data_IF_935764066390
#
_entry.id   IF_935764066390
#
_cell.length_a   1.000
_cell.length_b   1.000
_cell.length_c   1.000
_cell.angle_alpha   90.00
_cell.angle_beta   90.00
_cell.angle_gamma   90.00
#
_symmetry.space_group_name_H-M   'P 1'
#
loop_
_entity.id
_entity.type
_entity.pdbx_description
1 polymer ?
#
# COMPACT_ATOMS: atom_id res chain seq x y z
N UNK A 1 -3.59 3.75 19.42
CA UNK A 1 -3.46 5.04 19.44
C UNK A 1 -2.60 5.05 21.61
N UNK A 2 -3.00 4.05 22.35
CA UNK A 2 -2.16 3.74 23.30
C UNK A 2 -0.69 3.54 23.41
N UNK A 3 -0.45 2.81 22.58
CA UNK A 3 1.00 2.99 22.31
C UNK A 3 2.38 3.85 21.80
N UNK A 4 1.52 4.70 20.52
CA UNK A 4 2.19 5.88 20.19
C UNK A 4 2.44 7.01 21.41
N UNK A 5 1.30 7.22 22.47
CA UNK A 5 1.73 8.06 23.83
C UNK A 5 2.43 7.18 24.67
N UNK A 6 2.73 6.01 24.62
CA UNK A 6 3.55 5.31 25.84
C UNK A 6 5.37 5.45 24.86
N UNK A 7 5.17 5.01 23.72
CA UNK A 7 6.44 5.41 23.17
C UNK A 7 7.36 6.72 22.58
N UNK A 8 6.06 7.61 23.02
CA UNK A 8 6.36 9.18 22.34
C UNK A 8 7.16 9.92 21.97
N UNK A 9 7.08 11.26 22.00
CA UNK A 9 8.14 12.04 21.41
C UNK A 9 9.75 12.24 22.11
N UNK A 10 9.33 11.61 22.91
CA UNK A 10 11.31 11.19 23.51
C UNK A 10 12.02 10.49 23.48
N UNK A 11 11.44 9.37 22.50
CA UNK A 11 12.51 8.74 21.59
C UNK A 11 13.60 9.09 20.69
N UNK A 12 14.91 9.23 20.84
CA UNK A 12 15.42 9.61 20.11
C UNK A 12 15.68 8.61 18.84
N UNK A 13 15.98 9.57 17.70
CA UNK A 13 16.49 8.86 16.14
C UNK A 13 17.65 7.64 16.51
N UNK A 14 18.41 8.37 17.39
CA UNK A 14 19.94 7.30 17.53
C UNK A 14 19.69 6.19 18.47
N UNK A 15 18.19 6.10 18.97
CA UNK A 15 17.55 4.98 19.95
C UNK A 15 16.62 3.83 19.41
N UNK A 16 15.98 4.82 18.57
CA UNK A 16 15.23 3.84 17.71
C UNK A 16 15.26 4.48 16.06
N UNK A 17 15.70 3.86 14.88
CA UNK A 17 15.62 4.89 13.73
C UNK A 17 13.87 4.47 13.03
N UNK A 18 13.94 4.49 12.22
CA UNK A 18 12.23 4.66 11.30
C UNK A 18 12.11 3.11 11.56
N UNK A 19 12.98 2.28 11.32
CA UNK A 19 12.52 0.66 10.91
C UNK A 19 12.43 0.17 12.93
N UNK A 20 13.51 0.68 13.52
CA UNK A 20 13.05 0.13 14.63
C UNK A 20 12.15 0.92 15.63
N UNK A 21 11.11 1.86 15.77
CA UNK A 21 10.07 2.33 16.16
C UNK A 21 9.24 1.53 15.94
N UNK A 22 8.94 1.43 14.50
CA UNK A 22 7.83 0.46 14.25
C UNK A 22 7.96 -0.60 14.62
N UNK A 23 9.19 -1.59 14.45
CA UNK A 23 9.14 -3.09 15.29
C UNK A 23 8.98 -2.86 16.96
N UNK A 24 9.54 -1.74 17.35
CA UNK A 24 9.02 -1.30 18.84
C UNK A 24 7.47 -0.97 19.16
N UNK A 25 6.80 -0.63 18.10
CA UNK A 25 5.12 -0.29 17.97
C UNK A 25 4.76 -2.18 18.23
N UNK A 26 5.04 -2.68 17.75
CA UNK A 26 4.33 -3.98 17.05
C UNK A 26 4.95 -5.15 18.15
N UNK A 27 5.94 -4.63 18.91
CA UNK A 27 6.16 -5.51 20.12
C UNK A 27 5.59 -5.26 21.46
N UNK A 28 5.47 -4.28 21.03
CA UNK A 28 4.44 -3.46 22.59
C UNK A 28 3.13 -3.94 22.44
N UNK A 29 2.29 -4.05 21.03
CA UNK A 29 1.33 -4.46 20.88
C UNK A 29 0.88 -6.36 21.14
N UNK A 30 2.38 -6.96 21.87
CA UNK A 30 2.05 -8.46 21.88
C UNK A 30 2.06 -8.88 20.73
N UNK A 31 2.80 -8.25 19.29
CA UNK A 31 3.63 -8.80 18.09
C UNK A 31 5.26 -9.09 18.65
N UNK A 32 5.85 -10.12 17.65
CA UNK A 32 7.24 -10.52 17.95
C UNK A 32 7.33 -10.21 16.09
N UNK A 33 7.97 -9.05 15.91
CA UNK A 33 9.13 -8.51 14.70
C UNK A 33 10.47 -8.21 14.58
N UNK A 34 11.04 -8.57 13.99
CA UNK A 34 12.53 -7.93 13.91
C UNK A 34 13.59 -8.14 12.42
N UNK A 35 13.19 -7.54 11.71
CA UNK A 35 13.96 -6.87 10.62
C UNK A 35 15.40 -6.41 9.98
N UNK A 36 16.04 -6.26 8.92
CA UNK A 36 17.44 -5.91 8.67
C UNK A 36 16.87 -4.42 8.27
N UNK A 37 15.66 -4.20 7.94
CA UNK A 37 15.53 -2.77 7.59
C UNK A 37 14.15 -2.94 6.97
N UNK A 38 13.65 -1.49 6.59
CA UNK A 38 12.27 -1.49 5.56
C UNK A 38 12.36 -2.39 4.63
N UNK A 39 13.02 -2.21 4.16
CA UNK A 39 13.45 -3.03 2.67
C UNK A 39 12.85 -4.69 2.81
N UNK A 40 13.52 -4.99 4.16
CA UNK A 40 13.11 -6.40 4.51
C UNK A 40 11.19 -6.44 5.20
N UNK A 41 10.89 -5.79 5.72
CA UNK A 41 9.73 -5.68 5.74
C UNK A 41 8.79 -5.75 5.05
N UNK A 42 9.14 -4.82 3.61
CA UNK A 42 8.56 -4.77 2.44
C UNK A 42 8.22 -6.53 1.94
N UNK A 43 9.68 -7.10 1.68
CA UNK A 43 9.95 -8.83 1.05
C UNK A 43 9.77 -9.48 1.80
N UNK A 44 9.51 -9.32 3.14
CA UNK A 44 9.45 -10.85 3.93
C UNK A 44 8.62 -11.18 5.01
N UNK A 45 8.08 -10.19 5.44
CA UNK A 45 7.00 -9.92 6.21
C UNK A 45 5.61 -8.78 5.49
N UNK A 46 5.46 -8.50 4.39
CA UNK A 46 4.37 -8.21 3.72
C UNK A 46 3.34 -8.92 3.57
N UNK A 47 2.38 -8.43 4.49
CA UNK A 47 0.77 -9.13 4.41
C UNK A 47 -0.45 -8.12 3.09
N UNK A 48 0.08 -7.26 2.72
CA UNK A 48 -0.38 -6.43 1.65
C UNK A 48 0.01 -5.05 1.84
N UNK A 49 0.65 -4.85 -0.09
CA UNK A 49 1.48 -3.28 -0.10
C UNK A 49 0.74 -2.68 -1.34
N UNK A 50 0.49 -1.60 -1.18
CA UNK A 50 -0.01 -0.56 -2.34
C UNK A 50 0.35 0.25 -2.14
N UNK A 51 -0.27 1.62 -3.74
CA UNK A 51 0.16 2.61 -3.36
C UNK A 51 -0.69 3.34 -2.47
N UNK A 52 -0.43 4.79 -2.09
CA UNK A 52 -1.62 5.23 -1.36
C UNK A 52 -2.87 5.59 -1.98
N UNK A 53 -2.81 5.94 -3.38
CA UNK A 53 -4.29 6.25 -3.79
C UNK A 53 -4.77 4.63 -4.19
N UNK A 54 -4.33 3.48 -3.96
CA UNK A 54 -4.56 2.49 -3.95
C UNK A 54 -5.17 1.52 -2.44
N UNK A 55 -4.83 2.39 -1.65
CA UNK A 55 -4.80 1.68 -0.13
C UNK A 55 -6.45 2.68 0.10
N UNK A 56 -6.39 4.07 -0.47
CA UNK A 56 -7.73 4.43 -0.01
C UNK A 56 -8.63 4.04 -0.71
N UNK A 57 -8.74 3.21 -1.97
CA UNK A 57 -9.38 2.98 -3.04
C UNK A 57 -10.11 1.53 -2.59
N UNK A 58 -9.17 0.76 -1.72
CA UNK A 58 -9.31 -0.22 -1.22
C UNK A 58 -10.27 -0.22 -0.07
N UNK A 59 -10.13 1.21 0.70
CA UNK A 59 -10.20 1.20 1.99
C UNK A 59 -9.53 0.52 3.30
N UNK A 60 -8.13 1.00 2.78
CA UNK A 60 -6.52 0.17 3.11
C UNK A 60 -5.95 1.16 3.80
N UNK A 61 -6.29 2.30 3.80
CA UNK A 61 -5.78 3.34 4.73
C UNK A 61 -6.20 3.71 5.75
N UNK A 62 -5.82 2.79 6.95
CA UNK A 62 -6.93 2.74 8.51
C UNK A 62 -5.98 3.28 9.39
N UNK A 63 -5.98 3.87 10.43
CA UNK A 63 -5.10 3.79 11.36
C UNK A 63 -4.37 2.89 11.68
N UNK A 64 -3.28 2.63 12.10
CA UNK A 64 -2.25 1.20 12.31
C UNK A 64 -1.65 0.85 10.82
N UNK A 65 -2.18 1.24 9.56
CA UNK A 65 -1.74 1.03 8.15
C UNK A 65 0.39 1.71 8.38
N UNK A 66 0.65 0.47 8.12
CA UNK A 66 1.96 0.90 7.53
C UNK A 66 2.33 2.16 6.56
N UNK A 67 3.17 3.20 6.47
CA UNK A 67 3.01 4.16 5.07
C UNK A 67 4.85 4.15 4.96
N UNK A 68 5.22 4.15 3.76
CA UNK A 68 6.25 4.36 3.24
C UNK A 68 6.97 5.15 2.46
N UNK A 69 8.05 5.57 1.92
CA UNK A 69 8.50 6.26 1.17
C UNK A 69 9.16 5.49 0.31
N UNK A 70 8.76 5.20 -1.03
CA UNK A 70 9.53 4.76 -2.26
C UNK A 70 10.62 5.20 -3.02
N UNK A 71 11.65 4.75 -3.69
CA UNK A 71 12.17 5.55 -4.25
C UNK A 71 12.72 4.30 -5.64
N UNK A 72 13.20 5.19 -6.56
CA UNK A 72 13.88 4.12 -7.21
C UNK A 72 14.97 3.32 -7.22
N UNK A 73 15.10 2.25 -7.68
CA UNK A 73 16.20 1.32 -6.95
C UNK A 73 17.93 2.05 -7.44
N UNK A 74 18.83 1.91 -6.78
CA UNK A 74 19.89 2.80 -6.41
C UNK A 74 21.38 1.47 -6.50
N UNK A 75 22.17 2.20 -5.63
CA UNK A 75 23.52 1.41 -5.53
C UNK A 75 23.50 1.66 -3.70
N UNK A 76 22.67 2.49 -3.46
CA UNK A 76 22.12 2.29 -2.12
C UNK A 76 21.10 1.34 -1.88
N UNK A 77 20.37 0.58 -2.40
CA UNK A 77 20.02 -0.72 -2.22
C UNK A 77 20.58 -1.60 -1.67
N UNK A 78 20.33 -2.74 -0.87
CA UNK A 78 21.72 -3.79 -0.91
C UNK A 78 21.18 -4.70 -1.77
N UNK A 79 22.31 -5.31 -2.08
CA UNK A 79 22.83 -6.03 -3.35
C UNK A 79 21.66 -6.95 -3.39
N UNK A 80 21.32 -7.56 -2.31
CA UNK A 80 20.13 -9.02 -2.24
C UNK A 80 19.19 -8.43 -2.51
N UNK A 81 18.56 -7.08 -2.75
CA UNK A 81 17.37 -6.63 -3.29
C UNK A 81 17.28 -6.02 -4.78
N UNK A 82 18.22 -6.04 -5.18
CA UNK A 82 18.71 -5.29 -6.73
C UNK A 82 18.08 -5.77 -7.40
N UNK A 83 17.01 -5.53 -8.99
CA UNK A 83 17.24 -6.58 -9.59
C UNK A 83 15.88 -7.03 -9.80
N UNK A 84 15.11 -7.25 -8.13
CA UNK A 84 13.96 -7.59 -8.23
C UNK A 84 12.60 -7.00 -8.66
N UNK A 85 12.97 -5.67 -8.64
CA UNK A 85 11.74 -4.37 -9.23
C UNK A 85 10.83 -3.91 -8.65
N UNK A 86 11.41 -3.95 -7.81
CA UNK A 86 10.06 -3.37 -5.72
C UNK A 86 10.98 -2.04 -5.67
N UNK A 87 11.94 -1.80 -6.28
CA UNK A 87 12.46 -0.45 -5.75
C UNK A 87 12.97 -0.50 -4.12
N UNK A 88 13.06 0.95 -3.27
CA UNK A 88 14.11 0.95 -2.01
C UNK A 88 12.87 1.37 -1.42
N UNK A 89 12.62 0.91 -0.22
CA UNK A 89 12.03 0.96 0.35
C UNK A 89 12.48 2.13 1.87
N UNK A 90 13.00 3.22 1.62
CA UNK A 90 14.08 3.92 2.62
C UNK A 90 13.65 4.31 3.62
N UNK A 91 12.10 4.33 3.97
CA UNK A 91 11.37 4.76 5.01
C UNK A 91 10.27 4.38 5.52
N UNK A 92 9.75 4.20 6.77
CA UNK A 92 8.38 3.93 6.87
C UNK A 92 7.79 5.23 8.90
N UNK A 93 6.68 4.67 8.64
CA UNK A 93 5.95 5.23 9.54
C UNK A 93 4.40 4.87 9.55
N UNK A 94 3.84 5.23 10.87
CA UNK A 94 2.76 4.37 11.31
C UNK A 94 1.23 5.66 10.86
N UNK A 95 0.16 4.99 9.83
CA UNK A 95 -0.98 6.27 9.87
C UNK A 95 -2.09 6.00 10.84
N UNK A 96 -1.77 7.52 11.88
CA UNK A 96 -2.68 7.31 13.04
C UNK A 96 -4.08 8.04 12.76
N UNK A 97 -4.83 8.08 11.24
CA UNK A 97 -6.19 8.76 10.84
C UNK A 97 -5.66 10.25 10.72
N UNK A 98 -6.78 10.43 10.74
CA UNK A 98 -6.47 12.47 9.71
C UNK A 98 -6.94 12.88 11.10
N UNK A 99 -5.34 13.79 11.40
CA UNK A 99 -5.16 14.49 12.53
C UNK A 99 -4.71 13.53 13.87
N UNK A 100 -4.93 12.56 13.81
CA UNK A 100 -4.76 11.55 14.62
C UNK A 100 -3.72 11.60 15.85
N UNK A 101 -2.68 12.29 15.47
CA UNK A 101 -1.72 12.57 16.69
C UNK A 101 -0.88 14.25 16.39
N UNK A 102 -0.96 14.88 18.21
CA UNK A 102 -0.89 15.92 17.84
C UNK A 102 0.34 16.13 18.75
N UNK A 103 1.25 17.06 18.10
CA UNK A 103 2.42 17.53 19.06
C UNK A 103 1.98 18.95 19.48
N UNK A 104 2.68 19.37 20.96
CA UNK A 104 3.19 20.73 21.41
C UNK A 104 3.86 21.26 20.53
N UNK A 105 3.84 22.51 19.90
CA UNK A 105 4.91 23.12 19.59
C UNK A 105 4.88 24.44 20.70
N UNK A 106 6.53 25.26 20.09
CA UNK A 106 6.95 26.51 21.25
C UNK A 106 5.57 27.07 21.43
N UNK A 107 5.57 28.10 22.33
CA UNK A 107 4.94 28.80 22.89
C UNK A 107 2.87 28.39 22.90
N UNK A 108 2.84 26.86 23.38
CA UNK A 108 1.72 26.23 23.24
C UNK A 108 1.19 25.92 22.50
N UNK A 109 1.51 26.42 20.95
CA UNK A 109 0.89 26.06 19.76
C UNK A 109 1.10 24.37 19.88
N UNK A 110 -0.10 23.73 19.03
CA UNK A 110 -0.44 22.54 18.21
C UNK A 110 -0.61 22.43 17.28
N UNK A 111 -0.08 21.16 16.59
CA UNK A 111 -0.11 20.73 15.25
C UNK A 111 -0.13 19.20 15.19
N UNK A 112 -1.15 19.33 14.69
CA UNK A 112 -2.29 17.60 14.57
C UNK A 112 -1.69 16.90 12.97
N UNK A 113 -1.27 16.00 13.09
CA UNK A 113 -1.05 15.03 12.19
C UNK A 113 -1.21 13.82 12.06
N UNK A 114 -1.13 13.23 10.55
CA UNK A 114 -1.90 11.98 9.87
C UNK A 114 -0.46 11.09 10.34
N UNK A 115 0.04 10.89 10.21
CA UNK A 115 1.54 9.80 10.43
C UNK A 115 2.42 10.19 11.94
N UNK A 116 2.62 9.17 12.26
CA UNK A 116 3.96 9.22 13.56
C UNK A 116 5.44 8.77 12.68
N UNK A 117 6.75 8.88 12.87
CA UNK A 117 7.51 8.18 12.36
C UNK A 117 8.94 8.38 13.39
N UNK A 118 9.54 7.88 13.19
CA UNK A 118 10.80 8.07 13.63
C UNK A 118 11.47 8.78 13.21
N UNK A 119 12.35 10.31 12.77
CA UNK A 119 12.34 11.24 12.23
C UNK A 119 13.65 11.36 12.10
N UNK A 120 15.01 11.00 11.21
CA UNK A 120 16.38 11.46 10.94
C UNK A 120 16.72 12.71 11.48
N UNK A 121 15.86 13.97 10.54
CA UNK A 121 16.00 15.42 10.15
C UNK A 121 15.52 15.96 11.76
N UNK A 122 14.59 15.27 11.97
CA UNK A 122 13.69 15.80 14.06
C UNK A 122 14.76 15.46 14.74
N UNK A 123 15.24 14.25 14.67
CA UNK A 123 16.46 13.58 15.51
C UNK A 123 15.61 12.77 16.58
N UNK A 124 14.41 12.70 16.53
CA UNK A 124 13.05 11.74 17.23
C UNK A 124 12.35 11.48 16.29
N UNK A 125 10.83 10.80 17.41
CA UNK A 125 9.41 10.30 16.84
C UNK A 125 9.04 11.86 16.43
N UNK A 126 8.21 12.03 15.94
CA UNK A 126 7.40 12.88 15.45
C UNK A 126 6.54 12.97 14.45
N UNK A 127 5.38 13.86 14.01
CA UNK A 127 4.58 13.92 13.19
C UNK A 127 4.92 14.21 11.90
N UNK A 128 3.81 13.59 11.20
CA UNK A 128 4.07 14.34 9.50
C UNK A 128 2.24 14.16 8.82
N UNK A 129 2.32 14.78 7.70
CA UNK A 129 1.12 14.83 7.11
C UNK A 129 1.43 13.98 5.62
N UNK A 130 0.73 13.32 5.44
CA UNK A 130 0.45 12.51 4.24
C UNK A 130 1.12 13.44 3.02
N UNK A 131 1.07 14.50 2.98
CA UNK A 131 1.39 15.10 1.64
C UNK A 131 3.46 15.38 2.04
N UNK A 132 3.57 14.49 2.99
CA UNK A 132 5.44 14.86 3.04
C UNK A 132 5.81 13.45 2.38
N UNK A 133 5.62 13.26 0.73
CA UNK A 133 6.20 12.35 0.28
C UNK A 133 6.26 10.76 0.67
N UNK A 134 4.96 10.61 1.43
CA UNK A 134 4.29 9.17 1.65
C UNK A 134 4.10 8.78 0.45
N UNK A 135 4.26 7.40 -0.31
CA UNK A 135 4.00 6.72 -1.63
C UNK A 135 3.21 5.98 -1.57
N UNK A 136 3.55 4.71 -0.18
CA UNK A 136 2.86 3.55 -0.62
C UNK A 136 2.47 3.24 0.84
N UNK A 137 1.63 2.12 1.03
CA UNK A 137 0.75 2.03 2.51
C UNK A 137 1.11 -0.15 2.36
N UNK A 138 1.43 -0.25 3.97
CA UNK A 138 1.67 -1.63 3.94
C UNK A 138 1.01 -2.35 4.96
N UNK A 139 1.04 -3.53 5.16
CA UNK A 139 0.03 -4.14 6.12
C UNK A 139 1.42 -5.38 6.25
N UNK A 140 1.90 -5.47 7.52
CA UNK A 140 2.70 -6.71 8.13
C UNK A 140 1.56 -7.79 8.54
N UNK A 141 2.59 -9.09 8.37
CA UNK A 141 1.81 -10.36 9.13
C UNK A 141 1.06 -10.36 9.98
N UNK A 142 2.57 -9.69 10.73
CA UNK A 142 2.90 -9.52 12.38
C UNK A 142 1.88 -9.17 12.99
N UNK A 143 1.46 -8.26 12.55
CA UNK A 143 -0.40 -7.51 12.97
C UNK A 143 -1.43 -7.55 12.27
N UNK A 144 -2.58 -8.12 13.50
CA UNK A 144 -3.80 -8.28 13.03
C UNK A 144 -4.85 -6.85 13.08
N UNK A 145 -5.13 -6.49 11.68
CA UNK A 145 -6.09 -5.33 11.43
C UNK A 145 -7.42 -5.77 11.44
N UNK A 146 -7.69 -7.02 12.32
CA UNK A 146 -9.20 -7.16 12.52
C UNK A 146 -10.12 -6.78 11.26
N UNK A 147 -11.47 -7.21 11.58
CA UNK A 147 -12.70 -7.08 10.51
C UNK A 147 -12.45 -6.29 9.14
N UNK A 148 -10.85 -5.29 9.51
CA UNK A 148 -10.93 -4.42 8.37
C UNK A 148 -10.28 -4.48 7.31
N UNK A 149 -9.90 -5.94 6.75
CA UNK A 149 -9.82 -6.72 5.70
C UNK A 149 -10.64 -6.94 5.52
N UNK A 150 -11.99 -7.26 5.53
CA UNK A 150 -13.73 -7.89 5.06
C UNK A 150 -14.13 -6.44 4.98
N UNK A 151 -14.43 -5.88 3.35
CA UNK A 151 -14.46 -5.25 2.61
C UNK A 151 -15.49 -4.16 3.49
N UNK A 152 -15.29 -3.13 3.56
CA UNK A 152 -16.70 -1.80 3.75
C UNK A 152 -17.87 -2.17 2.33
N UNK A 153 -18.81 -2.65 3.22
CA UNK A 153 -20.10 -2.05 2.89
C UNK A 153 -20.10 -0.86 2.97
N UNK A 154 -20.16 -0.61 1.68
CA UNK A 154 -20.55 0.80 1.11
C UNK A 154 -22.16 0.96 1.86
N UNK A 155 -22.11 2.20 2.65
CA UNK A 155 -23.30 2.39 3.14
C UNK A 155 -24.23 2.84 2.23
N UNK A 156 -25.88 2.45 2.62
CA UNK A 156 -26.83 2.84 1.25
C UNK A 156 -26.91 4.49 1.21
N UNK A 157 -26.12 5.01 1.73
CA UNK A 157 -25.94 6.59 0.91
C UNK A 157 -24.65 6.65 -0.27
N UNK A 158 -24.63 5.62 -0.42
CA UNK A 158 -23.40 5.70 -1.98
C UNK A 158 -24.46 5.30 -2.76
N UNK A 159 -25.15 4.47 -3.11
CA UNK A 159 -26.20 4.00 -4.01
C UNK A 159 -27.22 5.48 -4.78
N UNK A 160 -26.89 5.92 -4.12
CA UNK A 160 -27.72 7.66 -4.61
C UNK A 160 -27.47 8.53 -5.41
N UNK A 161 -25.87 8.35 -6.12
CA UNK A 161 -25.58 9.46 -6.55
C UNK A 161 -25.31 8.21 -8.17
N UNK A 162 -25.36 7.71 -8.71
CA UNK A 162 -24.87 6.69 -9.74
C UNK A 162 -26.86 6.67 -10.71
N UNK A 163 -27.43 7.32 -10.27
CA UNK A 163 -28.92 7.24 -11.31
C UNK A 163 -28.58 8.83 -11.67
N UNK A 164 -28.38 9.20 -13.12
CA UNK A 164 -28.32 10.16 -13.74
C UNK A 164 -27.85 9.58 -15.46
N UNK A 165 -28.17 9.58 -15.85
CA UNK A 165 -28.44 9.14 -17.67
C UNK A 165 -27.55 9.80 -18.72
N UNK A 166 -26.55 10.00 -19.02
CA UNK A 166 -26.12 10.70 -20.40
C UNK A 166 -25.41 9.33 -21.25
N UNK A 167 -26.07 9.53 -22.13
CA UNK A 167 -26.47 9.16 -23.43
C UNK A 167 -25.28 9.64 -24.48
N UNK A 168 -24.87 8.20 -25.30
CA UNK A 168 -24.90 8.01 -26.49
C UNK A 168 -24.21 6.64 -27.04
N UNK A 169 -24.38 5.80 -27.40
CA UNK A 169 -24.21 5.22 -28.68
C UNK A 169 -22.43 4.81 -28.88
N UNK A 170 -22.25 3.27 -29.29
CA UNK A 170 -22.80 2.25 -30.18
C UNK A 170 -22.02 0.92 -29.38
N UNK A 171 -22.84 0.16 -29.58
CA UNK A 171 -23.24 -1.56 -29.59
C UNK A 171 -21.68 -2.25 -29.96
N UNK A 172 -21.76 -3.29 -29.46
CA UNK A 172 -22.23 -4.34 -29.48
C UNK A 172 -21.76 -5.67 -29.18
N UNK A 173 -22.89 -6.54 -28.09
CA UNK A 173 -22.63 -7.90 -28.16
C UNK A 173 -21.89 -8.55 -26.89
N UNK A 174 -22.93 -9.39 -26.17
CA UNK A 174 -22.67 -10.67 -25.37
C UNK A 174 -22.37 -10.41 -24.08
N UNK A 175 -23.76 -10.61 -23.33
CA UNK A 175 -23.60 -10.75 -21.41
C UNK A 175 -22.79 -12.01 -21.48
N UNK A 176 -21.43 -12.31 -21.38
CA UNK A 176 -20.75 -13.19 -21.34
C UNK A 176 -20.48 -13.36 -19.26
N UNK A 177 -20.58 -13.95 -18.26
CA UNK A 177 -20.18 -13.50 -17.04
C UNK A 177 -19.38 -13.03 -16.83
N UNK A 178 -19.17 -11.48 -16.27
CA UNK A 178 -17.70 -11.13 -16.08
C UNK A 178 -17.12 -11.30 -14.90
N UNK A 179 -15.74 -12.19 -15.69
CA UNK A 179 -14.57 -13.04 -15.29
C UNK A 179 -14.08 -11.89 -14.29
N UNK A 180 -14.08 -12.31 -12.90
CA UNK A 180 -13.30 -11.33 -11.80
C UNK A 180 -12.22 -12.17 -11.45
N UNK A 181 -10.93 -11.66 -11.75
CA UNK A 181 -9.28 -12.35 -11.52
C UNK A 181 -8.79 -11.73 -10.06
N UNK A 182 -8.61 -12.56 -8.87
CA UNK A 182 -7.67 -12.40 -7.94
C UNK A 182 -6.13 -12.33 -8.17
N UNK A 183 -5.25 -11.65 -8.21
CA UNK A 183 -3.51 -11.27 -8.32
C UNK A 183 -2.81 -12.44 -7.50
N UNK A 184 -2.27 -13.36 -7.56
CA UNK A 184 -1.29 -14.27 -7.29
C UNK A 184 -0.39 -14.11 -7.56
N UNK A 185 0.69 -14.35 -6.36
CA UNK A 185 2.49 -14.57 -6.37
C UNK A 185 3.03 -15.59 -5.91
N UNK A 186 4.25 -16.43 -6.83
CA UNK A 186 4.36 -17.63 -5.72
C UNK A 186 5.31 -17.25 -4.81
N UNK A 187 6.06 -16.08 -4.83
CA UNK A 187 6.74 -15.21 -3.85
C UNK A 187 5.98 -13.85 -3.09
N UNK A 188 5.15 -13.59 -3.14
CA UNK A 188 4.78 -12.67 -2.39
C UNK A 188 4.48 -11.36 -3.04
N UNK A 189 5.56 -11.10 -4.23
CA UNK A 189 5.94 -10.08 -4.76
C UNK A 189 4.84 -9.61 -6.03
N UNK A 190 5.11 -8.11 -6.15
CA UNK A 190 4.26 -7.03 -7.13
C UNK A 190 4.34 -8.50 -8.40
N UNK A 191 3.11 -7.80 -9.10
CA UNK A 191 3.27 -8.21 -10.38
C UNK A 191 3.08 -7.50 -11.84
N UNK A 192 3.74 -7.36 -12.60
CA UNK A 192 3.99 -6.22 -13.77
C UNK A 192 2.50 -6.25 -14.41
N UNK A 193 1.89 -5.24 -14.23
CA UNK A 193 1.34 -4.64 -15.30
C UNK A 193 1.86 -4.12 -16.39
N UNK A 194 1.09 -4.60 -17.77
CA UNK A 194 2.14 -3.77 -19.35
C UNK A 194 0.67 -3.21 -20.08
N UNK A 195 2.03 -2.89 -20.52
CA UNK A 195 0.70 -1.62 -22.17
C UNK A 195 0.21 -2.93 -23.27
N UNK A 196 0.51 -3.87 -23.04
CA UNK A 196 0.41 -5.03 -24.30
C UNK A 196 0.62 -6.42 -23.80
N UNK A 197 -0.28 -6.78 -24.59
CA UNK A 197 -0.52 -8.51 -24.03
C UNK A 197 0.79 -9.67 -24.63
N UNK A 198 2.11 -8.96 -23.71
CA UNK A 198 3.16 -9.61 -24.16
C UNK A 198 4.09 -9.66 -23.05
N UNK A 199 4.97 -10.30 -22.85
CA UNK A 199 6.59 -10.36 -21.81
C UNK A 199 7.36 -9.17 -21.99
N UNK A 200 7.22 -9.50 -23.73
CA UNK A 200 8.45 -8.07 -23.98
C UNK A 200 7.27 -6.54 -24.02
N UNK A 201 6.12 -6.73 -24.12
CA UNK A 201 4.98 -5.19 -23.72
C UNK A 201 6.04 -4.23 -22.86
N UNK A 202 6.02 -2.98 -22.80
CA UNK A 202 6.06 -1.86 -22.56
C UNK A 202 5.81 -2.34 -20.48
N UNK A 203 6.31 -2.24 -20.13
CA UNK A 203 6.12 -1.88 -18.77
C UNK A 203 6.36 -1.04 -18.17
N UNK A 204 5.73 0.05 -17.78
CA UNK A 204 6.32 1.76 -17.02
C UNK A 204 6.48 0.99 -15.71
N UNK A 205 7.46 1.88 -15.18
CA UNK A 205 7.52 2.06 -14.00
C UNK A 205 6.51 2.43 -13.32
N UNK A 206 6.43 1.77 -12.04
CA UNK A 206 5.14 2.04 -11.20
C UNK A 206 3.80 0.85 -11.41
N UNK A 207 3.86 -0.03 -12.40
CA UNK A 207 2.95 -0.69 -12.95
C UNK A 207 2.61 -1.43 -12.45
N UNK A 208 2.46 -2.03 -11.05
CA UNK A 208 2.45 -3.40 -10.39
C UNK A 208 1.19 -3.35 -9.99
N UNK A 209 0.50 -4.71 -9.74
CA UNK A 209 -0.59 -6.23 -9.35
C UNK A 209 -0.19 -6.47 -8.32
N UNK A 210 -0.50 -6.04 -7.16
CA UNK A 210 0.10 -6.72 -5.77
C UNK A 210 -0.89 -8.00 -5.31
N UNK A 211 -0.70 -8.41 -5.09
CA UNK A 211 -1.04 -10.47 -4.38
C UNK A 211 -2.62 -10.10 -3.66
N UNK A 212 -3.32 -10.36 -3.81
CA UNK A 212 -4.85 -10.19 -3.28
C UNK A 212 -5.80 -9.21 -4.00
N UNK A 213 -5.46 -8.19 -4.93
CA UNK A 213 -5.64 -7.43 -5.49
C UNK A 213 -6.56 -7.67 -6.72
N UNK A 214 -8.16 -7.42 -6.96
CA UNK A 214 -9.36 -8.13 -7.69
C UNK A 214 -9.45 -6.75 -8.85
N UNK A 215 -9.16 -7.85 -10.09
CA UNK A 215 -9.86 -7.07 -11.49
C UNK A 215 -10.89 -7.93 -12.18
N UNK A 216 -11.47 -7.12 -12.79
CA UNK A 216 -12.60 -7.44 -13.76
C UNK A 216 -12.03 -7.96 -15.20
N UNK A 217 -12.52 -8.89 -15.48
CA UNK A 217 -11.43 -9.03 -16.53
C UNK A 217 -12.26 -8.39 -18.07
N UNK A 218 -11.86 -8.11 -18.81
CA UNK A 218 -12.54 -7.11 -19.97
C UNK A 218 -11.83 -7.63 -21.28
N UNK A 219 -11.07 -8.49 -21.37
CA UNK A 219 -10.11 -9.72 -22.80
C UNK A 219 -9.54 -10.25 -22.18
N UNK A 220 -9.07 -11.30 -23.03
CA UNK A 220 -7.41 -12.19 -23.36
C UNK A 220 -6.98 -12.09 -24.34
N UNK A 221 -5.66 -12.35 -24.26
CA UNK A 221 -4.61 -12.52 -25.38
C UNK A 221 -3.66 -12.73 -24.98
N UNK A 222 -2.81 -13.86 -25.58
CA UNK A 222 -1.45 -14.54 -25.79
C UNK A 222 -1.20 -14.68 -24.12
N UNK A 223 -2.11 -15.48 -23.44
CA UNK A 223 -1.98 -15.52 -21.90
C UNK A 223 -1.94 -14.94 -20.96
N UNK A 224 -2.53 -13.38 -21.13
CA UNK A 224 -2.57 -11.94 -20.42
C UNK A 224 -3.82 -11.97 -20.43
N UNK A 225 -4.14 -11.35 -19.14
CA UNK A 225 -5.86 -10.62 -19.00
C UNK A 225 -5.98 -9.33 -19.37
N UNK A 226 -6.54 -8.60 -19.79
CA UNK A 226 -7.06 -7.19 -20.05
C UNK A 226 -7.52 -6.64 -18.33
N UNK A 227 -7.28 -6.10 -18.03
CA UNK A 227 -8.08 -4.85 -17.01
C UNK A 227 -8.06 -3.36 -17.10
N UNK A 228 -8.94 -3.28 -16.20
CA UNK A 228 -8.81 -1.70 -16.02
C UNK A 228 -7.75 -1.52 -14.76
N UNK A 229 -6.75 -0.44 -14.98
CA UNK A 229 -5.08 -0.44 -14.09
C UNK A 229 -4.93 0.78 -14.36
N UNK A 230 -5.05 2.19 -13.12
CA UNK A 230 -4.48 3.13 -12.61
C UNK A 230 -5.20 4.25 -14.06
N UNK A 231 -6.34 4.00 -14.02
CA UNK A 231 -7.34 4.55 -15.56
C UNK A 231 -6.89 4.35 -16.95
N UNK A 232 -6.76 3.00 -17.22
CA UNK A 232 -6.77 2.62 -18.38
C UNK A 232 -6.75 1.30 -18.42
N UNK A 233 -6.64 0.66 -19.47
CA UNK A 233 -6.39 -0.83 -19.93
C UNK A 233 -5.12 -1.24 -20.39
N UNK A 234 -4.70 -2.42 -19.11
CA UNK A 234 -4.07 -2.79 -19.37
C UNK A 234 -3.70 -4.45 -19.30
N UNK A 235 -2.65 -4.94 -19.43
CA UNK A 235 -2.16 -6.20 -19.60
C UNK A 235 -1.66 -6.91 -18.34
N UNK A 236 -2.38 -8.04 -17.89
CA UNK A 236 -1.26 -9.04 -16.60
C UNK A 236 -1.72 -10.23 -16.96
N UNK A 237 -0.68 -10.73 -16.72
CA UNK A 237 0.13 -12.31 -16.82
C UNK A 237 -1.23 -13.19 -16.33
N UNK A 238 -1.53 -13.93 -17.26
CA UNK A 238 -2.55 -15.05 -16.39
C UNK A 238 -1.95 -15.95 -15.27
N UNK A 239 -0.92 -16.81 -15.47
CA UNK A 239 0.11 -16.91 -14.58
C UNK A 239 0.40 -16.48 -13.20
N UNK A 240 0.06 -15.20 -12.98
CA UNK A 240 -0.01 -14.76 -11.79
C UNK A 240 -1.44 -14.11 -11.21
N UNK A 241 -2.76 -14.77 -11.90
CA UNK A 241 -3.93 -14.79 -11.41
C UNK A 241 -4.58 -15.99 -11.36
N UNK A 242 -5.81 -15.62 -10.36
CA UNK A 242 -6.78 -16.88 -9.89
C UNK A 242 -8.34 -16.33 -10.24
N UNK A 243 -9.03 -17.37 -10.41
CA UNK A 243 -10.47 -16.43 -10.18
C UNK A 243 -10.68 -16.34 -9.14
N UNK A 244 -11.22 -15.09 -9.21
CA UNK A 244 -11.61 -14.61 -7.56
C UNK A 244 -13.22 -14.98 -7.35
N UNK A 245 -13.57 -15.62 -6.58
CA UNK A 245 -15.03 -16.41 -5.58
C UNK A 245 -15.55 -15.05 -5.63
#
# INVERSE_FOLDING_TARGET
MAIIRASGPTISYSEEDCKGFVEKCINLCGGSIRTSGTNDMVRNHCAWLGTLDNAKAAGKLVPGAFLLIWKEESDQLPAKYRGDGLGDFNHIGIYVGDKGFTEKGLFGSRHSYDVVHSSKTKGKVAGSTLKNGWTHALYLQEVDYGTLNSGVELGQDAKNILDEPSTSEEQTHVAETAQTIRVVSPNGGPVRVREGASLNAIHKKGFYAYPGEKYRVEGEKNGFYRIYFQGKHRWISKQYTEAAQ
#
